data_IF_155694817776
#
_entry.id   IF_155694817776
#
_cell.length_a   1.000
_cell.length_b   1.000
_cell.length_c   1.000
_cell.angle_alpha   90.00
_cell.angle_beta   90.00
_cell.angle_gamma   90.00
#
_symmetry.space_group_name_H-M   'P 1'
#
loop_
_entity.id
_entity.type
_entity.pdbx_description
1 polymer ?
#
# COMPACT_ATOMS: atom_id res chain seq x y z
N UNK A 1 11.37 -4.61 18.06
CA UNK A 1 9.97 -4.02 17.67
C UNK A 1 9.38 -5.35 17.65
N UNK A 2 9.32 -5.98 16.60
CA UNK A 2 8.64 -7.09 15.83
C UNK A 2 8.53 -8.47 16.81
N UNK A 3 9.78 -8.01 17.74
CA UNK A 3 9.12 -9.51 18.94
C UNK A 3 8.51 -9.26 19.89
N UNK A 4 8.34 -7.91 20.40
CA UNK A 4 7.91 -6.98 21.45
C UNK A 4 6.41 -7.34 20.82
N UNK A 5 6.35 -6.87 19.42
CA UNK A 5 4.79 -7.34 19.00
C UNK A 5 4.27 -8.25 19.00
N UNK A 6 4.64 -9.57 18.86
CA UNK A 6 4.25 -10.68 18.79
C UNK A 6 4.58 -10.95 20.61
N UNK A 7 4.95 -10.78 21.56
CA UNK A 7 4.95 -10.89 22.99
C UNK A 7 3.44 -10.45 23.55
N UNK A 8 3.19 -8.89 22.80
CA UNK A 8 2.06 -8.08 23.15
C UNK A 8 0.41 -8.57 22.28
N UNK A 9 0.54 -10.21 21.39
CA UNK A 9 -0.23 -10.65 21.17
C UNK A 9 -0.87 -10.04 19.45
N UNK A 10 0.16 -9.29 19.01
CA UNK A 10 -0.30 -8.81 17.66
C UNK A 10 -0.30 -10.34 16.53
N UNK A 11 -0.39 -10.99 15.56
CA UNK A 11 -0.66 -11.59 14.57
C UNK A 11 0.02 -11.49 13.33
N UNK A 12 -0.42 -9.96 13.16
CA UNK A 12 0.73 -9.68 11.61
C UNK A 12 1.12 -8.51 11.86
N UNK A 13 2.36 -7.59 11.20
CA UNK A 13 2.57 -6.67 10.97
C UNK A 13 2.34 -6.00 10.21
N UNK A 14 2.09 -4.45 9.73
CA UNK A 14 1.35 -3.95 8.99
C UNK A 14 2.52 -2.80 9.07
N UNK A 15 2.71 -2.27 7.46
CA UNK A 15 4.05 -1.28 6.80
C UNK A 15 3.33 -0.67 5.53
N UNK A 16 3.94 0.14 5.39
CA UNK A 16 3.93 1.25 4.09
C UNK A 16 5.56 0.75 3.36
N UNK A 17 4.97 0.61 1.87
CA UNK A 17 6.53 1.12 0.97
C UNK A 17 6.78 2.37 0.40
N UNK A 18 7.89 3.11 1.15
CA UNK A 18 7.93 4.88 1.04
C UNK A 18 8.84 4.53 -0.39
N UNK A 19 8.35 4.83 -1.38
CA UNK A 19 8.58 5.19 -2.84
C UNK A 19 10.15 6.13 -2.70
N UNK A 20 9.78 7.42 -2.45
CA UNK A 20 10.76 8.38 -2.34
C UNK A 20 12.26 8.20 -1.58
N UNK A 21 12.02 7.10 -0.49
CA UNK A 21 13.30 6.52 0.02
C UNK A 21 13.78 5.41 -1.09
N UNK A 22 13.14 4.22 -2.14
CA UNK A 22 14.16 3.39 -2.65
C UNK A 22 14.16 3.75 -3.59
N UNK A 23 13.55 4.98 -4.61
CA UNK A 23 14.23 5.73 -5.67
C UNK A 23 14.60 6.95 -5.48
N UNK A 24 15.28 7.73 -4.91
CA UNK A 24 15.74 9.12 -4.74
C UNK A 24 16.06 9.92 -5.97
N UNK A 25 16.43 8.86 -6.78
CA UNK A 25 16.92 9.08 -8.71
C UNK A 25 15.87 8.17 -9.06
N UNK A 26 15.09 8.89 -10.31
CA UNK A 26 14.56 7.96 -11.13
C UNK A 26 15.24 6.90 -12.00
N UNK A 27 14.68 5.35 -11.48
CA UNK A 27 15.57 4.41 -11.92
C UNK A 27 16.57 3.77 -11.37
N UNK A 28 17.35 4.97 -10.10
CA UNK A 28 18.09 4.09 -9.24
C UNK A 28 17.43 3.89 -7.99
N UNK A 29 17.27 2.32 -7.74
CA UNK A 29 16.85 2.08 -6.56
C UNK A 29 18.12 1.74 -4.93
N UNK A 30 17.67 1.98 -4.14
CA UNK A 30 18.26 1.78 -2.64
C UNK A 30 17.37 0.89 -2.07
N UNK A 31 17.39 -0.46 -1.51
CA UNK A 31 17.03 -1.30 -0.72
C UNK A 31 18.20 -1.87 0.23
N UNK A 32 19.10 -1.14 0.60
CA UNK A 32 20.38 -1.08 1.53
C UNK A 32 19.97 -0.62 3.05
N UNK A 33 20.69 -1.12 3.65
CA UNK A 33 20.44 -0.59 5.65
C UNK A 33 19.09 -0.59 6.01
N UNK A 34 18.63 0.05 6.31
CA UNK A 34 17.51 0.64 6.67
C UNK A 34 15.84 0.15 5.69
N UNK A 35 16.27 0.43 4.62
CA UNK A 35 15.56 0.35 3.17
C UNK A 35 15.77 -1.08 2.81
N UNK A 36 16.30 -2.15 3.80
CA UNK A 36 16.01 -3.16 3.17
C UNK A 36 14.91 -4.13 3.88
N UNK A 37 13.78 -3.76 2.56
CA UNK A 37 12.57 -4.29 2.79
C UNK A 37 12.27 -5.57 2.60
N UNK A 38 13.44 -6.41 2.27
CA UNK A 38 12.71 -8.25 2.09
C UNK A 38 13.64 -8.66 3.45
N UNK A 39 14.99 -7.81 4.23
CA UNK A 39 14.92 -8.27 4.89
C UNK A 39 14.12 -8.04 6.01
N UNK A 40 13.23 -6.90 6.45
CA UNK A 40 12.54 -6.90 7.34
C UNK A 40 11.28 -7.63 6.84
N UNK A 41 10.82 -7.98 6.36
CA UNK A 41 9.49 -9.26 5.98
C UNK A 41 10.09 -10.51 6.31
N UNK A 42 11.39 -11.11 5.80
CA UNK A 42 11.98 -12.33 6.44
C UNK A 42 12.20 -12.32 7.55
N UNK A 43 12.60 -10.91 8.80
CA UNK A 43 12.69 -10.70 10.29
C UNK A 43 10.53 -11.27 10.52
N UNK A 44 9.93 -10.54 9.52
CA UNK A 44 8.59 -10.70 10.60
C UNK A 44 7.94 -12.04 10.28
N UNK A 45 8.34 -12.74 9.22
CA UNK A 45 8.68 -14.29 9.47
C UNK A 45 9.16 -15.17 9.94
N UNK A 46 10.68 -14.84 10.62
CA UNK A 46 11.19 -15.22 11.28
C UNK A 46 10.84 -15.46 12.46
N UNK A 47 9.70 -13.76 13.10
CA UNK A 47 9.18 -14.46 14.09
C UNK A 47 7.86 -14.75 14.35
N UNK A 48 7.56 -15.77 12.94
CA UNK A 48 6.08 -16.50 12.60
C UNK A 48 4.98 -15.81 12.96
N UNK A 49 4.97 -14.45 12.66
CA UNK A 49 3.74 -13.39 12.45
C UNK A 49 3.47 -13.13 10.74
N UNK A 50 2.69 -12.51 10.95
CA UNK A 50 1.89 -12.50 9.11
C UNK A 50 2.16 -10.87 9.11
N UNK A 51 2.48 -10.60 7.91
CA UNK A 51 2.80 -9.50 6.89
C UNK A 51 1.40 -9.33 6.54
N UNK A 52 0.69 -7.43 6.40
CA UNK A 52 0.07 -6.90 5.76
C UNK A 52 1.16 -5.41 4.97
N UNK A 53 1.12 -5.53 3.70
CA UNK A 53 2.29 -5.01 2.69
C UNK A 53 1.65 -3.92 2.04
N UNK A 54 1.49 -2.73 2.60
CA UNK A 54 1.04 -1.41 2.06
C UNK A 54 1.84 -0.44 1.38
N UNK A 55 1.60 -1.07 -0.17
CA UNK A 55 3.00 -0.92 -1.13
C UNK A 55 2.34 1.20 -1.62
N UNK A 56 1.05 0.83 -1.49
CA UNK A 56 0.70 2.77 -1.87
C UNK A 56 0.58 2.74 -3.84
N UNK A 57 1.39 3.81 -4.36
CA UNK A 57 2.65 4.23 -3.91
C UNK A 57 2.62 5.71 -3.05
N UNK A 58 1.34 5.96 -3.12
CA UNK A 58 1.18 7.14 -1.97
C UNK A 58 0.64 6.32 -1.01
N UNK A 59 1.18 7.49 0.44
CA UNK A 59 1.37 6.35 1.83
C UNK A 59 1.03 7.44 2.46
N UNK A 60 0.19 8.36 2.46
CA UNK A 60 0.26 10.04 2.93
C UNK A 60 1.31 9.28 4.48
N UNK A 61 1.30 8.87 5.56
CA UNK A 61 2.03 8.32 6.36
C UNK A 61 2.75 9.23 7.34
N UNK A 62 2.33 10.83 7.25
CA UNK A 62 3.26 12.04 7.84
C UNK A 62 4.57 11.78 7.12
N UNK A 63 4.67 11.09 6.35
CA UNK A 63 6.00 10.86 5.60
C UNK A 63 5.99 12.40 4.39
N UNK A 64 7.60 12.18 4.13
CA UNK A 64 7.74 13.32 3.04
C UNK A 64 6.99 12.79 1.55
N UNK A 65 6.38 14.33 1.65
CA UNK A 65 5.50 14.12 0.15
C UNK A 65 4.79 13.05 -0.50
N UNK A 66 4.43 12.51 0.98
CA UNK A 66 3.51 11.22 1.13
C UNK A 66 3.76 10.31 0.35
N UNK A 67 5.21 9.91 0.21
CA UNK A 67 6.17 8.83 -0.37
C UNK A 67 6.82 9.18 -1.55
N UNK A 68 5.94 10.16 -2.47
CA UNK A 68 6.70 10.29 -3.74
C UNK A 68 7.80 10.41 -3.86
N UNK A 69 8.26 10.14 -4.62
CA UNK A 69 10.01 10.99 -4.81
C UNK A 69 9.92 12.21 -5.64
N UNK A 70 10.58 13.53 -4.88
CA UNK A 70 10.42 14.58 -5.64
C UNK A 70 10.50 14.93 -7.14
N UNK A 71 11.56 13.87 -8.24
CA UNK A 71 11.68 13.87 -9.60
C UNK A 71 10.28 13.49 -10.52
N UNK A 72 9.53 13.22 -9.50
CA UNK A 72 8.46 12.71 -10.33
C UNK A 72 7.45 13.70 -10.28
N UNK A 73 7.02 14.48 -9.51
CA UNK A 73 6.40 16.18 -9.82
C UNK A 73 7.25 16.85 -10.84
N UNK A 74 8.80 17.00 -11.30
CA UNK A 74 9.36 17.61 -12.43
C UNK A 74 8.94 17.03 -13.91
N UNK A 75 8.41 15.79 -13.94
CA UNK A 75 8.08 14.93 -14.96
C UNK A 75 7.12 15.80 -16.07
N UNK A 76 7.69 15.95 -17.40
CA UNK A 76 6.27 16.31 -18.41
C UNK A 76 5.25 16.17 -18.11
N UNK A 77 4.61 17.09 -18.02
CA UNK A 77 2.42 16.62 -17.83
C UNK A 77 2.45 15.78 -17.06
N UNK A 78 2.68 15.96 -15.98
CA UNK A 78 2.34 14.74 -14.72
C UNK A 78 1.02 15.52 -13.92
N UNK A 79 0.19 14.61 -13.75
CA UNK A 79 -0.70 14.89 -12.91
C UNK A 79 -0.98 13.85 -11.41
N UNK A 80 -0.58 14.14 -10.05
CA UNK A 80 -0.44 12.95 -9.06
C UNK A 80 -1.81 12.63 -9.09
N UNK A 81 -1.65 11.00 -8.96
CA UNK A 81 -2.81 10.34 -8.24
C UNK A 81 -4.39 10.23 -9.10
N UNK A 82 -4.48 10.59 -10.71
CA UNK A 82 -5.23 10.70 -11.73
C UNK A 82 -5.18 9.82 -12.98
N UNK A 83 -6.23 9.91 -13.63
CA UNK A 83 -5.75 8.85 -15.03
C UNK A 83 -5.02 9.89 -15.39
N UNK A 84 -3.57 10.20 -15.49
CA UNK A 84 -2.74 10.57 -15.92
C UNK A 84 -1.73 9.47 -16.47
N UNK A 85 -1.23 9.28 -17.99
CA UNK A 85 0.00 7.96 -18.43
C UNK A 85 1.12 8.13 -17.52
N UNK A 86 1.55 9.60 -17.51
CA UNK A 86 3.10 9.75 -17.11
C UNK A 86 3.05 8.94 -15.58
N UNK A 87 2.05 9.57 -14.62
CA UNK A 87 2.25 9.21 -13.14
C UNK A 87 1.77 7.56 -13.34
N UNK A 88 0.76 7.16 -13.97
CA UNK A 88 0.25 5.80 -14.17
C UNK A 88 1.73 4.72 -14.56
N UNK A 89 2.17 5.05 -15.21
CA UNK A 89 3.34 4.15 -15.76
C UNK A 89 4.41 4.33 -14.94
N UNK A 90 4.90 5.51 -13.91
CA UNK A 90 5.67 5.53 -13.15
C UNK A 90 5.52 4.63 -11.91
N UNK A 91 4.02 4.92 -11.42
CA UNK A 91 3.38 4.01 -10.55
C UNK A 91 3.42 2.71 -10.47
N UNK A 92 2.77 2.14 -11.99
CA UNK A 92 3.30 0.51 -12.56
C UNK A 92 4.49 0.33 -12.42
N UNK A 93 5.45 0.72 -12.84
CA UNK A 93 7.11 0.46 -12.84
C UNK A 93 7.30 0.14 -11.14
N UNK A 94 7.19 0.83 -10.32
CA UNK A 94 7.78 1.10 -8.87
C UNK A 94 6.91 -0.01 -8.61
N UNK A 95 5.63 -0.25 -8.24
CA UNK A 95 4.71 -1.07 -7.60
C UNK A 95 5.20 -2.81 -8.66
N UNK A 96 5.51 -2.94 -9.72
CA UNK A 96 6.12 -4.29 -9.95
C UNK A 96 7.51 -4.27 -9.48
N UNK A 97 8.09 -3.04 -9.59
CA UNK A 97 9.37 -3.76 -9.12
C UNK A 97 9.02 -3.98 -7.73
N UNK A 98 8.24 -4.13 -6.65
CA UNK A 98 8.38 -4.44 -5.04
C UNK A 98 7.88 -5.22 -5.59
N UNK A 99 6.55 -5.85 -6.37
CA UNK A 99 5.84 -7.34 -6.07
C UNK A 99 7.17 -8.31 -6.80
N UNK A 100 7.60 -8.14 -8.11
CA UNK A 100 8.58 -9.22 -8.29
C UNK A 100 10.38 -9.33 -7.59
N UNK A 101 10.28 -8.50 -6.39
CA UNK A 101 11.53 -8.53 -5.69
C UNK A 101 10.31 -9.54 -4.41
N UNK A 102 9.22 -9.62 -4.04
CA UNK A 102 8.55 -10.05 -2.85
C UNK A 102 8.40 -11.59 -3.36
N UNK A 103 8.13 -11.68 -4.67
CA UNK A 103 7.44 -12.62 -5.00
C UNK A 103 8.65 -13.63 -5.48
N UNK A 104 10.01 -12.84 -5.89
CA UNK A 104 11.42 -13.73 -6.20
C UNK A 104 11.80 -14.49 -4.86
N UNK A 105 11.42 -13.55 -3.90
CA UNK A 105 11.84 -14.08 -2.34
C UNK A 105 10.59 -14.71 -1.71
N UNK A 106 9.75 -15.37 -2.30
CA UNK A 106 8.11 -16.01 -2.41
C UNK A 106 7.71 -15.57 -1.04
N UNK A 107 7.99 -14.65 -0.73
CA UNK A 107 7.39 -14.00 0.51
C UNK A 107 5.78 -13.29 0.45
N UNK A 108 5.09 -13.96 -0.57
CA UNK A 108 3.38 -14.13 -0.54
C UNK A 108 3.24 -15.19 0.41
N UNK A 109 1.84 -15.16 1.01
CA UNK A 109 1.34 -16.30 1.57
C UNK A 109 1.36 -17.56 1.01
N UNK A 110 0.76 -17.32 -0.76
CA UNK A 110 0.55 -18.30 -1.67
C UNK A 110 1.30 -19.03 -2.26
N UNK A 111 3.03 -18.05 -1.68
CA UNK A 111 4.11 -19.14 -1.74
C UNK A 111 4.78 -19.90 -0.57
N UNK A 112 4.16 -19.63 0.68
CA UNK A 112 4.53 -20.01 1.74
C UNK A 112 4.77 -18.65 2.44
N UNK A 113 5.11 -17.12 2.35
CA UNK A 113 5.70 -16.07 2.71
C UNK A 113 4.47 -15.90 3.69
N UNK A 114 5.04 -15.01 4.65
CA UNK A 114 4.14 -14.14 5.89
C UNK A 114 2.78 -12.81 5.19
N UNK A 115 3.15 -12.66 3.77
CA UNK A 115 2.60 -11.70 3.74
C UNK A 115 1.16 -12.08 2.83
N UNK A 116 -0.09 -11.86 3.49
CA UNK A 116 -1.40 -12.46 3.60
C UNK A 116 -2.07 -10.69 3.10
N UNK A 117 -1.77 -9.95 2.94
CA UNK A 117 -2.44 -8.92 2.36
C UNK A 117 -1.58 -7.49 1.61
N UNK A 118 -2.05 -7.32 0.27
CA UNK A 118 -1.35 -6.28 0.16
C UNK A 118 -2.13 -4.94 -0.44
N UNK A 119 -1.77 -3.98 0.15
CA UNK A 119 -2.64 -2.70 -0.44
C UNK A 119 -2.61 -1.52 -1.65
N UNK A 120 -2.90 -1.06 -2.43
CA UNK A 120 -2.91 -0.14 -3.69
C UNK A 120 -3.41 0.99 -2.94
N UNK A 121 -2.96 2.07 -3.84
CA UNK A 121 -3.25 3.48 -3.03
C UNK A 121 -2.95 3.69 -1.17
N UNK A 122 -3.76 4.91 -1.16
CA UNK A 122 -3.80 5.22 0.14
C UNK A 122 -5.25 6.48 0.81
N UNK A 123 -6.21 6.02 0.60
CA UNK A 123 -6.90 6.97 1.27
C UNK A 123 -7.72 7.59 0.17
N UNK A 124 -7.77 7.16 -1.39
CA UNK A 124 -8.09 7.92 -2.47
C UNK A 124 -9.59 8.52 -2.50
N UNK A 125 -10.81 7.46 -1.83
CA UNK A 125 -12.12 7.92 -1.74
C UNK A 125 -11.91 9.13 -1.11
N UNK A 126 -10.89 9.75 -0.38
CA UNK A 126 -11.52 11.51 0.35
C UNK A 126 -11.22 12.09 -0.45
N UNK A 127 -10.81 12.15 -1.72
CA UNK A 127 -10.12 13.07 -2.69
C UNK A 127 -10.55 12.90 -4.30
N UNK A 128 -10.79 11.50 -4.18
CA UNK A 128 -11.79 11.23 -5.55
C UNK A 128 -12.62 12.10 -6.11
N UNK A 129 -13.21 12.41 -5.39
CA UNK A 129 -14.43 13.59 -6.03
C UNK A 129 -14.12 14.56 -6.58
N UNK A 130 -12.58 14.77 -6.42
CA UNK A 130 -11.95 16.31 -6.85
C UNK A 130 -11.26 16.48 -8.20
N UNK A 131 -11.37 14.82 -8.85
CA UNK A 131 -11.05 14.25 -9.94
C UNK A 131 -11.84 13.93 -10.71
N UNK A 132 -13.36 13.77 -10.57
CA UNK A 132 -14.69 13.44 -11.20
C UNK A 132 -14.20 12.23 -12.16
N UNK A 133 -14.34 12.12 -13.48
CA UNK A 133 -14.68 10.56 -14.12
C UNK A 133 -12.82 10.20 -13.82
N UNK A 134 -12.22 11.56 -14.21
CA UNK A 134 -10.54 10.63 -14.22
C UNK A 134 -10.40 10.27 -13.03
N UNK A 135 -10.93 10.34 -11.54
CA UNK A 135 -10.52 9.91 -10.48
C UNK A 135 -11.13 8.21 -10.12
N UNK A 136 -12.56 7.86 -11.04
CA UNK A 136 -12.72 6.59 -10.86
C UNK A 136 -12.05 6.01 -12.24
N UNK A 137 -11.72 6.76 -12.93
CA UNK A 137 -11.06 5.76 -14.10
C UNK A 137 -9.75 5.46 -13.56
N UNK A 138 -9.07 6.22 -12.79
CA UNK A 138 -7.78 5.72 -11.86
C UNK A 138 -7.81 4.96 -10.87
N UNK A 139 -9.22 4.66 -10.61
CA UNK A 139 -8.88 3.30 -8.86
C UNK A 139 -9.51 2.37 -10.16
N UNK A 140 -10.55 2.48 -10.66
CA UNK A 140 -10.19 1.37 -11.83
C UNK A 140 -9.09 0.70 -12.48
N UNK A 141 -8.52 1.65 -12.84
CA UNK A 141 -6.94 1.15 -13.42
C UNK A 141 -5.93 0.78 -12.50
N UNK A 142 -6.05 1.17 -11.06
CA UNK A 142 -5.80 0.77 -10.09
C UNK A 142 -5.86 -0.99 -9.27
N UNK A 143 -7.05 -1.32 -9.57
CA UNK A 143 -7.43 -2.38 -8.88
C UNK A 143 -7.10 -3.28 -10.18
N UNK A 144 -7.50 -2.94 -11.25
CA UNK A 144 -6.97 -4.02 -12.91
C UNK A 144 -5.20 -3.93 -12.62
N UNK A 145 -4.79 -2.98 -12.28
CA UNK A 145 -3.05 -3.03 -12.43
C UNK A 145 -2.67 -4.23 -11.15
N UNK A 146 -3.22 -3.44 -9.76
CA UNK A 146 -2.94 -4.49 -8.52
C UNK A 146 -3.22 -6.14 -9.11
N UNK A 147 -4.39 -6.19 -9.28
CA UNK A 147 -4.89 -7.37 -9.91
C UNK A 147 -3.98 -8.21 -10.53
N UNK A 148 -3.41 -7.39 -12.15
CA UNK A 148 -2.78 -8.15 -13.25
C UNK A 148 -1.23 -8.40 -13.05
N UNK A 149 -0.91 -8.04 -11.41
CA UNK A 149 0.31 -8.43 -11.03
C UNK A 149 0.07 -9.82 -9.89
N UNK A 150 -1.36 -10.93 -9.96
CA UNK A 150 -1.10 -12.05 -10.10
C UNK A 150 -0.45 -12.34 -8.36
N UNK A 151 -0.54 -11.80 -7.47
CA UNK A 151 0.31 -12.01 -6.01
C UNK A 151 -0.30 -13.01 -5.15
N UNK A 152 -1.56 -13.43 -5.52
CA UNK A 152 -2.08 -14.75 -4.73
C UNK A 152 -2.95 -14.33 -3.19
N UNK A 153 -3.10 -13.19 -3.13
CA UNK A 153 -3.42 -12.90 -1.75
C UNK A 153 -3.98 -11.33 -1.78
N UNK A 154 -5.38 -11.40 -1.21
CA UNK A 154 -6.50 -10.29 -1.46
C UNK A 154 -5.31 -9.14 -1.28
N UNK A 155 -6.31 -8.10 -2.62
CA UNK A 155 -5.46 -6.66 -2.06
C UNK A 155 -6.89 -5.81 -1.40
N UNK A 156 -6.53 -5.15 -0.97
CA UNK A 156 -6.75 -3.87 -0.10
C UNK A 156 -6.90 -2.41 -0.40
N UNK A 157 -8.30 -1.86 -0.63
CA UNK A 157 -7.83 -0.44 -0.41
C UNK A 157 -8.41 0.19 0.75
N UNK A 158 -7.67 1.47 1.17
CA UNK A 158 -8.10 2.07 2.46
C UNK A 158 -9.15 3.05 2.29
N UNK A 159 -10.66 3.29 3.37
CA UNK A 159 -11.22 4.63 2.99
C UNK A 159 -11.33 5.12 1.61
N UNK A 160 -12.16 3.91 0.73
CA UNK A 160 -12.23 3.49 -0.60
C UNK A 160 -13.54 2.74 -0.94
N UNK A 161 -14.76 3.51 -0.72
CA UNK A 161 -16.22 3.20 -0.43
C UNK A 161 -16.54 2.53 -2.30
N UNK A 162 -16.34 2.99 -2.90
CA UNK A 162 -16.43 2.61 -4.32
C UNK A 162 -15.55 1.49 -5.04
N UNK A 163 -14.13 1.06 -4.00
CA UNK A 163 -13.50 0.11 -4.21
C UNK A 163 -13.77 -1.19 -5.09
N UNK A 164 -13.38 -0.81 -6.80
CA UNK A 164 -13.86 -2.35 -7.56
C UNK A 164 -13.66 -3.04 -7.46
N UNK A 165 -14.54 -4.63 -7.35
CA UNK A 165 -14.08 -6.18 -7.12
C UNK A 165 -12.98 -6.58 -7.63
N UNK A 166 -12.32 -7.35 -7.12
CA UNK A 166 -12.13 -7.76 -6.33
C UNK A 166 -11.70 -7.69 -4.60
N UNK A 167 -11.45 -5.72 -4.85
CA UNK A 167 -10.51 -5.06 -3.92
C UNK A 167 -11.70 -5.25 -2.88
N UNK A 168 -11.14 -5.33 -1.74
CA UNK A 168 -11.54 -5.12 -0.34
C UNK A 168 -11.90 -3.77 0.19
N UNK A 169 -12.67 -2.83 0.46
CA UNK A 169 -12.44 -1.81 1.20
C UNK A 169 -12.27 -1.59 2.61
N UNK A 170 -11.53 -1.22 3.07
CA UNK A 170 -10.99 -0.95 4.38
C UNK A 170 -11.67 0.23 5.39
N UNK A 171 -11.80 -0.05 6.95
CA UNK A 171 -11.71 1.62 7.08
C UNK A 171 -10.38 2.29 8.14
N UNK A 172 -10.47 3.16 8.30
CA UNK A 172 -9.41 4.19 9.12
C UNK A 172 -9.98 4.86 9.76
N UNK A 173 -9.63 5.08 11.39
CA UNK A 173 -10.34 6.03 11.98
C UNK A 173 -9.66 5.87 13.74
N UNK A 174 -10.32 6.61 14.37
CA UNK A 174 -10.50 5.90 16.01
C UNK A 174 -11.76 4.98 15.88
N UNK A 175 -12.71 5.23 15.64
CA UNK A 175 -13.68 3.90 15.38
C UNK A 175 -14.05 3.51 14.52
N UNK A 176 -14.38 2.32 14.32
CA UNK A 176 -14.92 1.73 12.66
C UNK A 176 -15.34 0.59 13.16
N UNK A 177 -16.38 0.86 13.96
CA UNK A 177 -17.49 0.03 14.67
C UNK A 177 -18.46 -0.50 13.84
N UNK A 178 -19.07 0.93 13.14
CA UNK A 178 -20.35 0.93 12.21
C UNK A 178 -19.82 0.83 10.62
N UNK A 179 -18.34 0.45 10.56
CA UNK A 179 -18.27 0.15 9.25
C UNK A 179 -18.59 -1.01 8.49
N UNK A 180 -19.33 -0.91 7.15
CA UNK A 180 -19.53 -2.09 5.94
C UNK A 180 -18.81 -2.05 5.39
N UNK A 181 -18.37 -2.96 4.86
CA UNK A 181 -17.32 -3.24 3.63
C UNK A 181 -18.45 -3.35 2.49
N UNK A 182 -18.05 -2.77 1.36
CA UNK A 182 -18.94 -2.34 -0.03
C UNK A 182 -19.09 -3.53 -0.62
N UNK A 183 -18.91 -4.99 0.07
CA UNK A 183 -19.11 -6.09 -0.98
C UNK A 183 -19.71 -7.06 0.39
N UNK A 184 -20.94 -7.54 0.61
CA UNK A 184 -21.31 -8.54 1.97
C UNK A 184 -20.53 -9.43 1.88
N UNK A 185 -19.77 -10.18 0.80
CA UNK A 185 -18.70 -11.61 0.54
C UNK A 185 -17.38 -10.75 1.31
N UNK A 186 -17.00 -9.73 1.40
CA UNK A 186 -15.74 -9.20 2.09
C UNK A 186 -15.52 -9.25 3.19
N UNK A 187 -14.75 -9.61 4.03
CA UNK A 187 -14.53 -9.28 5.59
C UNK A 187 -14.49 -7.73 5.83
N UNK A 188 -15.67 -7.27 7.43
CA UNK A 188 -14.45 -6.10 7.94
C UNK A 188 -13.46 -6.25 7.92
N UNK A 189 -12.64 -4.44 7.70
CA UNK A 189 -11.31 -4.44 8.17
C UNK A 189 -11.39 -3.40 8.23
N UNK A 190 -10.36 -3.33 9.45
CA UNK A 190 -9.82 -1.72 9.99
C UNK A 190 -8.20 -1.69 9.92
N UNK A 191 -7.81 -1.00 9.25
CA UNK A 191 -6.65 -0.51 8.87
C UNK A 191 -5.88 -0.18 9.50
N UNK A 192 -6.46 1.01 10.22
CA UNK A 192 -5.60 2.21 10.56
C UNK A 192 -6.63 2.28 12.19
N UNK A 193 -6.40 2.05 12.94
CA UNK A 193 -6.61 2.37 14.42
C UNK A 193 -5.96 3.04 15.12
N UNK A 194 -6.37 4.13 15.35
CA UNK A 194 -5.07 5.77 15.47
C UNK A 194 -5.19 5.39 17.09
N UNK A 195 -3.93 4.75 17.08
CA UNK A 195 -3.94 4.71 18.79
C UNK A 195 -3.09 5.89 19.60
N UNK A 196 -3.52 7.05 18.64
CA UNK A 196 -3.05 8.82 19.44
C UNK A 196 -3.32 9.17 18.15
N UNK A 197 -2.32 10.22 18.04
CA UNK A 197 -1.98 11.55 17.35
C UNK A 197 -0.43 11.77 16.82
N UNK A 198 -0.14 12.08 15.76
CA UNK A 198 1.47 12.56 14.98
C UNK A 198 1.18 14.06 16.06
N UNK A 199 3.28 14.71 16.11
CA UNK A 199 2.95 15.62 16.80
C UNK A 199 3.38 16.44 15.26
N UNK A 200 2.86 17.82 15.49
CA UNK A 200 3.03 19.41 15.08
C UNK A 200 4.44 20.11 15.72
N UNK A 201 4.98 20.47 14.80
CA UNK A 201 6.49 21.16 15.52
C UNK A 201 5.83 22.58 16.47
#
# INVERSE_FOLDING_TARGET
>A
LIKKSKEGGLDAIETYVFWNAHEPSRREYDFSGNLDLIRFLKTIQDEGLYAVLRIGPYVCAEWNYGGFPVWLHNMPGIELRTANGVYMNEMENFTKLIVDMVKQEKLFASQSGPIILAQIENEFGNVQEAYGDAGKAYIQWCSNMAQSLNVGVPWIMCQQSDAPQPMINTCNGYYCDEFTPNNPNSPKMWTENWTGWFKNW
#
